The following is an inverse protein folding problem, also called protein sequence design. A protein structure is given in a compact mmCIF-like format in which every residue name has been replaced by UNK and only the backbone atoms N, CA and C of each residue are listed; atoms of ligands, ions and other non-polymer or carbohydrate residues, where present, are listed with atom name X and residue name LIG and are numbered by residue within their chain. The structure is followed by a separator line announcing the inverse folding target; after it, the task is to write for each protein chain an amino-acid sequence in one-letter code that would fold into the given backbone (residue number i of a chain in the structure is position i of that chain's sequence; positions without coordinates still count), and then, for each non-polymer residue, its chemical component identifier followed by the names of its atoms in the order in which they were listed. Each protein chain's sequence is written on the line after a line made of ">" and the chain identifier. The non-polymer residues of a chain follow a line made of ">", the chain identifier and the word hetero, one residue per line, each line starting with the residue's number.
data_IF_879578933619
#
_entry.id   IF_879578933619
#
_cell.length_a   1.000
_cell.length_b   1.000
_cell.length_c   1.000
_cell.angle_alpha   90.00
_cell.angle_beta   90.00
_cell.angle_gamma   90.00
#
_symmetry.space_group_name_H-M   'P 1'
#
loop_
_entity.id
_entity.type
_entity.pdbx_description
1 polymer ?
#
# COMPACT_ATOMS: atom_id res chain seq x y z
N UNK A 1 -17.40 -9.84 -60.77
CA UNK A 1 -17.35 -10.76 -59.56
C UNK A 1 -15.84 -11.28 -59.30
N UNK A 2 -14.93 -12.07 -60.16
CA UNK A 2 -13.67 -12.22 -59.78
C UNK A 2 -12.40 -11.50 -59.24
N UNK A 3 -12.84 -10.16 -60.03
CA UNK A 3 -11.65 -8.84 -60.04
C UNK A 3 -11.74 -8.25 -58.72
N UNK A 4 -13.08 -8.11 -58.13
CA UNK A 4 -13.23 -7.36 -57.01
C UNK A 4 -13.10 -8.74 -55.89
N UNK A 5 -13.00 -9.47 -55.85
CA UNK A 5 -12.52 -10.37 -54.85
C UNK A 5 -11.18 -10.84 -54.49
N UNK A 6 -10.84 -10.80 -56.01
CA UNK A 6 -8.89 -10.41 -55.76
C UNK A 6 -8.41 -8.85 -55.32
N UNK A 7 -9.34 -8.02 -55.59
CA UNK A 7 -8.80 -6.77 -54.83
C UNK A 7 -8.93 -6.52 -53.80
N UNK A 8 -10.26 -7.00 -53.32
CA UNK A 8 -10.25 -7.51 -51.72
C UNK A 8 -9.23 -7.76 -50.88
N UNK A 9 -8.84 -9.36 -51.06
CA UNK A 9 -7.88 -10.20 -50.77
C UNK A 9 -6.80 -9.65 -50.70
N UNK A 10 -6.41 -8.83 -51.83
CA UNK A 10 -5.11 -8.36 -51.58
C UNK A 10 -5.13 -6.90 -50.75
N UNK A 11 -5.89 -6.28 -50.46
CA UNK A 11 -6.29 -5.17 -49.66
C UNK A 11 -5.95 -5.82 -48.29
N UNK A 12 -6.86 -6.86 -47.38
CA UNK A 12 -6.99 -7.49 -46.54
C UNK A 12 -5.64 -8.08 -46.32
N UNK A 13 -4.96 -8.99 -47.37
CA UNK A 13 -3.62 -9.16 -46.91
C UNK A 13 -2.15 -8.31 -46.67
N UNK A 14 -2.35 -6.92 -47.60
CA UNK A 14 -1.73 -5.52 -46.85
C UNK A 14 -2.27 -5.35 -45.61
N UNK A 15 -3.50 -5.50 -44.76
CA UNK A 15 -3.42 -5.03 -43.67
C UNK A 15 -3.25 -5.70 -42.95
N UNK A 16 -3.14 -7.35 -42.54
CA UNK A 16 -2.77 -8.41 -42.26
C UNK A 16 -0.92 -8.04 -42.06
N UNK A 17 -0.38 -7.73 -43.13
CA UNK A 17 0.87 -8.16 -42.98
C UNK A 17 1.91 -6.15 -42.68
N UNK A 18 0.74 -5.80 -42.03
CA UNK A 18 1.23 -4.24 -41.44
C UNK A 18 1.20 -4.22 -39.87
N UNK A 19 0.74 -5.84 -39.28
CA UNK A 19 0.34 -6.04 -37.72
C UNK A 19 1.77 -6.07 -37.02
N UNK A 20 2.86 -6.23 -37.83
CA UNK A 20 4.07 -6.47 -36.95
C UNK A 20 4.69 -4.73 -36.88
N UNK A 21 4.08 -4.11 -36.01
CA UNK A 21 5.47 -3.63 -35.65
C UNK A 21 6.45 -4.10 -34.41
N UNK A 22 7.62 -3.46 -34.32
CA UNK A 22 8.25 -4.35 -33.00
C UNK A 22 7.91 -4.42 -31.94
N UNK A 23 8.14 -5.63 -31.54
CA UNK A 23 8.12 -5.91 -29.99
C UNK A 23 8.70 -4.64 -29.63
N UNK A 24 7.68 -4.21 -28.58
CA UNK A 24 8.39 -3.30 -27.74
C UNK A 24 9.77 -3.60 -26.83
N UNK A 25 10.54 -3.08 -27.46
CA UNK A 25 12.10 -3.27 -26.56
C UNK A 25 11.60 -3.03 -25.01
N UNK A 26 11.90 -4.50 -23.94
CA UNK A 26 11.87 -4.45 -22.72
C UNK A 26 13.62 -3.84 -22.49
N UNK A 27 13.74 -2.38 -22.42
CA UNK A 27 15.04 -1.92 -22.07
C UNK A 27 14.78 -2.69 -20.54
N UNK A 28 15.61 -3.61 -20.78
CA UNK A 28 16.03 -4.05 -18.54
C UNK A 28 16.68 -2.86 -18.04
N UNK A 29 15.29 -2.29 -16.87
CA UNK A 29 15.77 -1.54 -15.83
C UNK A 29 16.96 -1.88 -15.44
N UNK A 30 17.78 -0.54 -15.57
CA UNK A 30 18.99 -0.84 -14.49
C UNK A 30 18.83 -1.64 -13.13
N UNK A 31 19.32 -2.20 -12.84
CA UNK A 31 19.49 -3.06 -11.24
C UNK A 31 19.78 -1.42 -10.60
N UNK A 32 19.20 -1.32 -10.05
CA UNK A 32 19.34 -0.04 -8.55
C UNK A 32 19.76 -1.08 -8.24
N UNK A 33 21.62 -1.44 -8.13
CA UNK A 33 22.09 -1.16 -6.97
C UNK A 33 21.68 -0.82 -5.66
N UNK A 34 21.13 -1.10 -4.84
CA UNK A 34 20.76 -0.29 -3.75
C UNK A 34 21.62 -0.17 -3.23
N UNK A 35 22.28 1.60 -2.94
CA UNK A 35 23.75 1.63 -2.47
C UNK A 35 23.26 1.15 -0.66
N UNK A 36 25.02 0.78 -0.98
CA UNK A 36 24.93 0.30 0.66
C UNK A 36 25.33 1.64 2.00
N UNK A 37 24.48 1.46 3.07
CA UNK A 37 24.11 2.93 3.30
C UNK A 37 25.65 3.51 3.67
N UNK A 38 25.39 4.81 3.37
CA UNK A 38 26.86 5.16 3.67
C UNK A 38 27.54 4.92 4.96
N UNK A 39 28.58 4.57 4.75
CA UNK A 39 29.26 4.17 6.47
C UNK A 39 29.71 5.71 7.15
N UNK A 40 29.17 6.56 6.53
CA UNK A 40 29.87 7.66 7.22
C UNK A 40 28.25 8.79 7.22
N UNK A 41 27.05 8.34 7.23
CA UNK A 41 26.30 8.93 8.07
C UNK A 41 26.38 8.65 9.54
N UNK A 42 27.17 9.78 9.80
CA UNK A 42 26.74 10.01 11.43
C UNK A 42 26.13 11.01 11.89
N UNK A 43 24.93 10.56 11.96
CA UNK A 43 23.32 11.19 12.04
C UNK A 43 23.81 12.74 13.05
N UNK A 44 22.99 13.45 12.28
CA UNK A 44 23.60 14.86 12.40
C UNK A 44 23.38 14.98 14.18
N UNK A 45 24.06 15.33 14.95
CA UNK A 45 24.34 15.13 16.37
C UNK A 45 23.21 15.04 17.40
N UNK A 46 23.29 14.43 18.34
CA UNK A 46 22.46 13.90 19.55
C UNK A 46 22.01 15.78 19.95
N UNK A 47 21.65 16.21 19.72
CA UNK A 47 20.14 17.31 20.52
C UNK A 47 19.37 17.08 20.59
N UNK A 48 19.06 16.27 22.43
CA UNK A 48 18.16 15.59 22.72
C UNK A 48 17.09 16.90 22.39
N UNK A 49 15.88 16.52 21.61
CA UNK A 49 14.45 17.52 21.35
C UNK A 49 14.16 17.38 22.54
N UNK A 50 13.95 18.53 23.47
CA UNK A 50 12.91 19.18 24.22
C UNK A 50 11.98 18.13 24.22
N UNK A 51 12.03 16.84 24.68
CA UNK A 51 10.26 16.25 25.29
C UNK A 51 9.51 17.67 25.87
N UNK A 52 7.97 17.07 24.82
CA UNK A 52 7.45 18.47 25.67
C UNK A 52 6.92 18.09 27.01
N UNK A 53 6.99 18.46 28.25
CA UNK A 53 6.70 17.87 29.87
C UNK A 53 5.20 17.80 29.87
N UNK A 54 5.53 16.48 29.68
CA UNK A 54 4.19 15.24 29.25
C UNK A 54 4.73 14.12 28.82
N UNK A 55 6.02 13.16 28.45
CA UNK A 55 6.04 12.32 28.29
C UNK A 55 5.41 11.43 27.51
N UNK A 56 5.20 11.31 25.95
CA UNK A 56 5.25 9.96 25.48
C UNK A 56 5.99 8.95 25.71
N UNK A 57 5.19 7.62 26.71
CA UNK A 57 6.46 6.70 27.24
C UNK A 57 6.95 6.15 25.78
N UNK A 58 8.09 6.03 26.34
CA UNK A 58 9.52 5.48 25.33
C UNK A 58 8.51 3.80 24.94
N UNK A 59 9.08 3.44 23.40
CA UNK A 59 8.52 2.25 23.11
C UNK A 59 9.29 1.26 23.76
N UNK A 60 8.44 0.09 24.70
CA UNK A 60 9.25 -0.91 25.64
C UNK A 60 8.63 -0.42 27.13
N UNK A 61 8.52 0.61 27.15
CA UNK A 61 8.40 1.20 28.85
C UNK A 61 6.15 1.07 29.09
N UNK A 62 5.87 -0.33 29.46
CA UNK A 62 4.32 -0.11 29.38
C UNK A 62 4.25 0.69 30.76
N UNK A 63 3.24 2.03 30.27
CA UNK A 63 2.61 2.98 31.15
C UNK A 63 1.57 2.13 31.58
N UNK A 64 1.98 1.28 32.83
CA UNK A 64 0.97 0.66 33.90
C UNK A 64 -0.38 1.46 33.93
N UNK A 65 -1.14 1.21 32.80
CA UNK A 65 -2.84 1.51 33.32
C UNK A 65 -3.09 0.96 34.40
N UNK A 66 -4.07 2.00 35.42
CA UNK A 66 -4.64 1.16 36.78
C UNK A 66 -5.53 -0.08 35.85
N UNK A 67 -5.97 -1.34 36.55
CA UNK A 67 -6.78 -2.23 35.93
C UNK A 67 -6.17 -3.26 34.90
N UNK A 68 -4.75 -3.41 34.80
CA UNK A 68 -3.97 -4.20 33.79
C UNK A 68 -4.40 -5.05 32.57
N UNK A 69 -4.62 -4.28 31.88
CA UNK A 69 -4.90 -4.57 30.66
C UNK A 69 -4.57 -3.35 29.67
N UNK A 70 -3.44 -3.51 29.37
CA UNK A 70 -2.85 -2.28 28.51
C UNK A 70 -3.04 -3.19 27.42
N UNK A 71 -4.35 -2.75 26.39
CA UNK A 71 -3.95 -3.70 25.10
C UNK A 71 -2.55 -3.33 24.38
N UNK A 72 -1.75 -4.47 24.63
CA UNK A 72 -0.54 -4.01 23.95
C UNK A 72 -0.46 -3.65 22.39
N UNK A 73 -0.86 -2.83 21.80
CA UNK A 73 -0.28 -2.54 20.79
C UNK A 73 1.42 -3.09 20.91
N UNK A 74 1.86 -4.28 20.34
CA UNK A 74 2.65 -4.93 20.61
C UNK A 74 4.12 -4.51 19.71
N UNK A 75 4.40 -3.46 19.90
CA UNK A 75 4.79 -2.62 18.95
C UNK A 75 4.69 -2.84 17.63
N UNK A 76 3.62 -2.75 17.43
CA UNK A 76 3.39 -2.93 15.67
C UNK A 76 2.84 -1.70 14.95
N UNK A 77 3.34 -1.65 14.31
CA UNK A 77 3.20 -0.21 13.45
C UNK A 77 2.24 -0.59 11.88
N UNK A 78 1.76 -0.49 11.79
CA UNK A 78 0.86 -0.15 10.09
C UNK A 78 0.99 0.81 9.38
N UNK A 79 1.97 0.99 8.34
CA UNK A 79 1.95 1.57 7.04
C UNK A 79 1.80 1.29 6.42
N UNK A 80 1.59 1.98 4.92
CA UNK A 80 1.68 2.21 3.47
C UNK A 80 2.99 2.66 2.54
N UNK A 81 3.24 1.99 1.74
CA UNK A 81 4.81 1.82 0.95
C UNK A 81 4.36 1.59 -0.40
N UNK A 82 5.05 2.38 -1.25
CA UNK A 82 5.00 2.25 -2.66
C UNK A 82 6.85 1.23 -3.17
N UNK A 83 7.06 0.25 -1.79
CA UNK A 83 8.45 -0.39 -2.12
C UNK A 83 7.58 -1.15 -3.59
N UNK A 84 6.74 -1.75 -3.80
CA UNK A 84 6.36 -3.08 -4.99
C UNK A 84 5.94 -2.85 -6.08
N UNK A 85 5.80 -1.23 -6.32
CA UNK A 85 5.85 -0.13 -7.08
C UNK A 85 4.19 0.32 -7.20
N UNK A 86 3.30 0.10 -6.41
CA UNK A 86 1.60 0.26 -5.68
C UNK A 86 1.76 0.65 -4.31
N UNK A 87 0.82 1.53 -4.43
CA UNK A 87 0.76 1.53 -2.87
C UNK A 87 0.23 0.65 -2.06
N UNK A 88 0.72 -0.10 -0.99
CA UNK A 88 0.15 -0.74 -0.13
C UNK A 88 0.23 -1.06 1.31
N UNK A 89 -0.16 -1.77 1.87
CA UNK A 89 -0.36 -1.67 3.74
C UNK A 89 0.80 -2.73 4.32
N UNK A 90 1.25 -2.30 5.23
CA UNK A 90 2.50 -3.09 5.51
C UNK A 90 2.40 -3.11 7.21
N UNK A 91 2.55 -4.24 7.73
CA UNK A 91 2.86 -4.39 8.98
C UNK A 91 4.54 -4.33 9.33
N UNK A 92 4.75 -3.77 10.04
CA UNK A 92 6.07 -4.18 10.74
C UNK A 92 5.95 -4.72 12.23
N UNK A 93 6.66 -5.28 12.83
CA UNK A 93 6.74 -6.21 14.32
C UNK A 93 8.11 -4.98 14.64
N UNK A 94 7.29 -4.31 15.57
CA UNK A 94 8.75 -3.14 16.38
C UNK A 94 9.58 -4.01 17.43
N UNK A 95 9.51 -5.38 17.52
CA UNK A 95 9.80 -5.94 18.63
C UNK A 95 11.07 -6.97 17.74
N UNK A 96 10.74 -7.61 16.66
CA UNK A 96 11.19 -8.74 15.85
C UNK A 96 11.55 -8.03 14.85
N UNK A 97 11.50 -6.86 14.14
CA UNK A 97 11.63 -6.53 12.99
C UNK A 97 11.03 -7.13 11.54
N UNK A 98 10.50 -7.73 11.71
CA UNK A 98 9.21 -8.89 10.98
C UNK A 98 8.77 -7.40 10.07
N UNK A 99 8.76 -8.07 8.84
CA UNK A 99 7.62 -7.08 7.97
C UNK A 99 7.13 -7.67 7.00
N UNK A 100 5.63 -7.51 7.23
CA UNK A 100 4.71 -8.17 6.42
C UNK A 100 3.73 -7.51 5.61
N UNK A 101 3.56 -7.69 4.31
CA UNK A 101 2.73 -6.95 3.44
C UNK A 101 1.29 -7.67 3.99
N UNK A 102 0.31 -6.51 3.88
CA UNK A 102 -0.67 -7.08 4.83
C UNK A 102 -1.66 -7.00 2.73
N UNK A 103 -1.79 -6.20 2.21
CA UNK A 103 -2.78 -6.14 0.84
C UNK A 103 -1.28 -6.15 -0.35
N UNK A 104 -1.81 -6.95 -1.18
CA UNK A 104 -1.54 -7.10 -2.47
C UNK A 104 -2.15 -6.89 -4.03
N UNK A 105 -3.32 -6.31 -3.61
CA UNK A 105 -4.06 -6.21 -4.69
C UNK A 105 -3.43 -5.30 -5.74
N UNK A 106 -3.83 -5.22 -7.07
CA UNK A 106 -3.53 -4.06 -8.12
C UNK A 106 -3.98 -3.05 -8.34
N UNK A 107 -4.80 -2.82 -6.92
CA UNK A 107 -5.01 -1.05 -6.70
C UNK A 107 -4.40 -0.56 -5.59
N UNK A 108 -4.56 0.76 -5.53
CA UNK A 108 -3.40 0.96 -3.70
C UNK A 108 -4.20 1.36 -2.77
N UNK A 109 -3.56 1.10 -1.47
CA UNK A 109 -4.24 0.58 -0.57
C UNK A 109 -3.30 1.68 0.58
N UNK A 110 -4.19 2.19 1.14
CA UNK A 110 -3.01 3.25 1.95
C UNK A 110 -4.43 4.23 3.27
N UNK A 111 -3.61 4.74 3.81
CA UNK A 111 -3.71 5.42 5.19
C UNK A 111 -4.64 4.59 6.61
N UNK A 112 -3.52 3.38 6.64
CA UNK A 112 -4.13 2.55 7.62
C UNK A 112 -4.26 3.19 9.19
N UNK A 113 -5.34 2.77 9.90
CA UNK A 113 -5.17 2.75 11.29
C UNK A 113 -5.70 1.21 12.21
N UNK A 114 -5.43 1.56 13.45
CA UNK A 114 -5.84 0.49 14.19
C UNK A 114 -7.43 0.92 14.57
N UNK A 115 -8.10 -0.29 15.04
CA UNK A 115 -9.03 0.07 15.84
C UNK A 115 -8.12 -0.29 17.31
N UNK A 116 -9.24 0.39 17.85
CA UNK A 116 -8.80 0.66 19.27
C UNK A 116 -8.27 -0.94 20.29
N UNK A 117 -8.78 -1.95 19.48
CA UNK A 117 -8.56 -3.11 20.20
C UNK A 117 -7.28 -4.36 19.67
N UNK A 118 -7.01 -3.84 18.83
CA UNK A 118 -5.47 -3.84 17.95
C UNK A 118 -6.29 -4.84 17.18
N UNK A 119 -6.86 -5.52 17.09
CA UNK A 119 -7.99 -6.68 16.38
C UNK A 119 -7.73 -6.32 14.53
N UNK A 120 -8.46 -4.77 13.88
CA UNK A 120 -8.34 -4.69 12.75
C UNK A 120 -7.70 -3.55 12.47
N UNK A 121 -7.48 -3.18 10.88
CA UNK A 121 -7.23 -2.37 10.31
C UNK A 121 -8.31 -2.01 9.74
N UNK A 122 -8.70 -0.47 9.76
CA UNK A 122 -9.11 0.31 8.48
C UNK A 122 -8.02 1.05 7.76
N UNK A 123 -8.67 0.57 5.77
CA UNK A 123 -7.63 1.74 4.84
C UNK A 123 -8.30 1.97 4.02
N UNK A 124 -7.93 3.24 2.95
CA UNK A 124 -9.20 3.50 2.13
C UNK A 124 -8.31 2.42 0.76
N UNK A 125 -9.12 2.24 0.38
CA UNK A 125 -8.88 1.69 -1.00
C UNK A 125 -9.08 1.58 -2.33
N UNK A 126 -8.87 1.98 -3.44
CA UNK A 126 -8.90 2.30 -4.72
C UNK A 126 -10.10 1.15 -5.42
N UNK A 127 -11.14 1.35 -5.29
CA UNK A 127 -11.49 0.30 -6.37
C UNK A 127 -12.16 0.89 -8.15
N UNK A 128 -12.03 1.68 -8.38
CA UNK A 128 -12.39 2.31 -9.81
C UNK A 128 -11.50 3.39 -10.50
N UNK A 129 -10.25 3.86 -9.47
CA UNK A 129 -9.51 4.29 -9.54
C UNK A 129 -9.39 5.70 -8.82
N UNK A 130 -7.89 7.08 -8.99
CA UNK A 130 -7.57 7.81 -7.91
C UNK A 130 -8.86 8.65 -7.30
N UNK A 131 -9.81 8.86 -8.10
CA UNK A 131 -11.21 9.39 -8.07
C UNK A 131 -12.42 8.14 -7.22
N UNK A 132 -12.24 6.72 -7.14
CA UNK A 132 -12.84 6.02 -6.30
C UNK A 132 -12.29 5.63 -5.61
N UNK A 133 -12.58 5.69 -4.20
CA UNK A 133 -11.85 4.71 -3.08
C UNK A 133 -12.80 4.65 -2.08
N UNK A 134 -12.65 3.51 -1.61
CA UNK A 134 -14.07 2.93 -0.48
C UNK A 134 -12.81 2.99 0.45
N UNK A 135 -13.85 2.77 1.63
CA UNK A 135 -13.11 2.39 2.80
C UNK A 135 -12.86 0.94 3.18
N UNK A 136 -12.31 0.35 3.45
CA UNK A 136 -12.07 -1.42 3.70
C UNK A 136 -11.86 -1.80 4.83
N UNK A 137 -11.52 -2.77 5.61
CA UNK A 137 -11.42 -2.98 6.74
C UNK A 137 -10.47 -4.62 6.51
N UNK A 138 -9.67 -4.97 7.42
CA UNK A 138 -9.48 -6.52 7.36
C UNK A 138 -8.92 -6.58 8.79
N UNK A 139 -8.15 -7.89 9.33
CA UNK A 139 -7.73 -8.64 10.43
C UNK A 139 -6.87 -8.00 10.75
N UNK A 140 -5.79 -7.87 11.84
CA UNK A 140 -4.50 -7.95 11.81
C UNK A 140 -3.87 -8.50 11.20
N UNK A 141 -3.94 -9.80 10.79
CA UNK A 141 -3.02 -10.27 10.10
C UNK A 141 -3.32 -10.46 8.39
N UNK A 142 -3.95 -9.41 8.13
CA UNK A 142 -4.81 -9.15 6.89
C UNK A 142 -5.72 -9.63 6.04
N UNK A 143 -6.14 -11.19 6.63
CA UNK A 143 -7.50 -12.06 6.72
C UNK A 143 -8.53 -10.90 6.44
N UNK A 144 -9.58 -11.72 5.60
CA UNK A 144 -10.97 -10.94 5.92
C UNK A 144 -11.14 -9.45 5.62
N UNK A 145 -10.72 -9.19 4.14
CA UNK A 145 -10.39 -7.99 3.88
C UNK A 145 -11.91 -7.61 3.31
N UNK A 146 -12.98 -6.67 3.40
CA UNK A 146 -14.03 -6.47 2.98
C UNK A 146 -14.46 -5.03 2.83
N UNK A 147 -14.85 -4.38 2.20
CA UNK A 147 -15.55 -2.78 2.07
C UNK A 147 -16.41 -2.76 3.55
N UNK A 148 -16.03 -1.28 4.60
CA UNK A 148 -16.22 -1.15 5.48
C UNK A 148 -17.93 -1.06 5.50
N UNK A 149 -18.37 -0.01 4.51
CA UNK A 149 -19.64 0.36 4.32
C UNK A 149 -20.08 -0.39 3.07
N UNK A 150 -21.02 -0.84 3.40
CA UNK A 150 -21.87 -1.84 1.80
C UNK A 150 -23.22 -1.01 1.40
N UNK A 151 -22.60 0.08 0.66
CA UNK A 151 -23.68 1.17 0.11
C UNK A 151 -23.34 1.43 -1.25
N UNK A 152 -24.08 1.40 -2.28
CA UNK A 152 -23.90 1.74 -3.77
C UNK A 152 -22.77 2.77 -3.85
N UNK A 153 -21.73 2.66 -4.65
CA UNK A 153 -20.94 3.85 -4.47
C UNK A 153 -21.07 5.25 -4.37
N UNK A 154 -20.48 5.23 -2.94
CA UNK A 154 -21.26 6.97 -2.79
C UNK A 154 -20.04 8.22 -3.83
N UNK A 155 -21.29 8.89 -4.18
CA UNK A 155 -20.74 10.22 -5.42
C UNK A 155 -19.35 10.76 -4.33
N UNK A 156 -19.13 10.25 -3.27
CA UNK A 156 -18.20 11.00 -2.58
C UNK A 156 -17.19 9.93 -2.11
N UNK A 157 -15.71 10.59 -1.71
CA UNK A 157 -14.49 10.25 -1.63
C UNK A 157 -14.92 9.59 -0.72
N UNK A 158 -14.13 8.50 0.25
CA UNK A 158 -14.08 8.56 1.30
C UNK A 158 -12.35 8.47 1.49
N UNK A 159 -11.63 9.15 3.02
CA UNK A 159 -10.89 9.10 2.68
C UNK A 159 -10.56 8.64 4.14
N UNK A 160 -9.58 8.92 4.54
CA UNK A 160 -8.57 9.17 6.26
C UNK A 160 -9.38 8.57 6.54
N UNK A 161 -9.77 7.28 7.31
CA UNK A 161 -10.64 7.01 7.98
C UNK A 161 -9.88 6.81 9.49
N UNK A 162 -10.65 6.78 10.71
CA UNK A 162 -10.08 7.43 11.71
C UNK A 162 -11.31 6.36 13.11
N UNK A 163 -10.85 5.89 14.13
CA UNK A 163 -11.14 5.62 15.13
C UNK A 163 -11.15 6.15 16.41
N UNK A 164 -12.41 6.25 17.55
CA UNK A 164 -12.46 6.86 18.20
C UNK A 164 -12.60 6.57 19.63
#
# INVERSE_FOLDING_TARGET
>A
MKKITLLLLTVILLLLLAACGPAGETTPTPAVSNPSAPSDVTAPGGGAYPAPEGAYPAPGGAAQLPDGEVPQFEGQIAFHSERDGILQVFLLDGASGELTQLTDDPQKAYEPQWSPDCQQIVYTYEVGGPTDSEIYIMNRDGSGKSPLLNTPAPTTLEWSPAWS
#
